data_IF_953796731904
#
_entry.id   IF_953796731904
#
_cell.length_a   1.000
_cell.length_b   1.000
_cell.length_c   1.000
_cell.angle_alpha   90.00
_cell.angle_beta   90.00
_cell.angle_gamma   90.00
#
_symmetry.space_group_name_H-M   'P 1'
#
loop_
_entity.id
_entity.type
_entity.pdbx_description
1 polymer ?
#
# COMPACT_ATOMS: atom_id res chain seq x y z
N UNK A 1 -22.93 -17.63 -23.12
CA UNK A 1 -21.38 -17.36 -23.78
C UNK A 1 -20.71 -16.48 -22.84
N UNK A 2 -19.65 -17.12 -22.62
CA UNK A 2 -18.41 -17.53 -21.55
C UNK A 2 -17.66 -15.56 -21.97
N UNK A 3 -17.69 -15.02 -21.14
CA UNK A 3 -16.95 -13.75 -21.99
C UNK A 3 -15.43 -13.75 -20.80
N UNK A 4 -15.05 -14.35 -21.65
CA UNK A 4 -13.06 -14.13 -21.50
C UNK A 4 -12.59 -12.36 -20.98
N UNK A 5 -12.19 -12.62 -19.72
CA UNK A 5 -11.88 -11.58 -19.57
C UNK A 5 -10.00 -11.08 -20.10
N UNK A 6 -9.67 -10.45 -21.06
CA UNK A 6 -8.85 -10.47 -21.99
C UNK A 6 -7.41 -10.52 -20.63
N UNK A 7 -6.31 -10.53 -20.99
CA UNK A 7 -4.98 -10.11 -20.52
C UNK A 7 -4.62 -8.60 -20.29
N UNK A 8 -4.77 -8.33 -18.86
CA UNK A 8 -3.87 -6.59 -18.97
C UNK A 8 -5.03 -5.61 -19.02
N UNK A 9 -6.24 -5.73 -18.86
CA UNK A 9 -7.82 -4.76 -19.10
C UNK A 9 -8.09 -4.95 -17.86
N UNK A 10 -8.08 -3.52 -16.63
CA UNK A 10 -8.89 -3.80 -15.48
C UNK A 10 -10.26 -4.42 -15.54
N UNK A 11 -10.93 -4.74 -14.73
CA UNK A 11 -12.32 -5.32 -14.98
C UNK A 11 -12.83 -3.94 -14.05
N UNK A 12 -13.42 -3.27 -15.39
CA UNK A 12 -14.13 -1.84 -14.76
C UNK A 12 -15.10 -2.56 -13.80
N UNK A 13 -15.75 -1.74 -12.32
CA UNK A 13 -16.37 -2.31 -11.50
C UNK A 13 -17.61 -3.40 -11.53
N UNK A 14 -18.37 -2.82 -13.05
CA UNK A 14 -19.71 -3.34 -13.37
C UNK A 14 -18.99 -4.53 -13.90
N UNK A 15 -18.22 -5.14 -14.21
CA UNK A 15 -17.79 -6.92 -14.60
C UNK A 15 -17.08 -7.23 -13.13
N UNK A 16 -16.67 -7.28 -12.16
CA UNK A 16 -15.76 -7.47 -10.87
C UNK A 16 -16.52 -7.69 -9.94
N UNK A 17 -17.96 -7.07 -9.53
CA UNK A 17 -18.65 -7.55 -8.46
C UNK A 17 -18.96 -8.42 -8.21
N UNK A 18 -18.45 -9.18 -7.22
CA UNK A 18 -19.07 -10.51 -6.78
C UNK A 18 -18.03 -11.63 -6.62
N UNK A 19 -16.34 -11.22 -7.78
CA UNK A 19 -15.72 -12.07 -8.02
C UNK A 19 -14.24 -11.80 -7.50
N UNK A 20 -13.59 -12.52 -7.10
CA UNK A 20 -12.30 -12.44 -6.69
C UNK A 20 -11.22 -11.83 -7.60
N UNK A 21 -10.24 -10.67 -7.72
CA UNK A 21 -9.38 -10.70 -8.75
C UNK A 21 -7.87 -10.90 -8.17
N UNK A 22 -7.46 -11.45 -8.82
CA UNK A 22 -6.11 -12.20 -8.91
C UNK A 22 -4.76 -10.88 -8.59
N UNK A 23 -4.32 -11.11 -7.64
CA UNK A 23 -3.03 -10.03 -7.58
C UNK A 23 -1.69 -10.73 -7.53
N UNK A 24 -0.99 -11.30 -8.41
CA UNK A 24 0.00 -12.29 -8.94
C UNK A 24 1.41 -11.36 -7.93
N UNK A 25 2.03 -12.01 -7.27
CA UNK A 25 3.31 -11.67 -6.72
C UNK A 25 4.00 -12.78 -7.06
N UNK A 26 3.90 -13.76 -8.11
CA UNK A 26 4.48 -14.90 -8.35
C UNK A 26 4.42 -15.14 -10.31
N UNK A 27 5.84 -15.72 -10.23
CA UNK A 27 5.39 -15.68 -11.82
C UNK A 27 5.64 -17.94 -11.51
N UNK A 28 5.28 -17.95 -12.55
CA UNK A 28 5.02 -19.52 -12.86
C UNK A 28 5.93 -19.94 -13.98
N UNK A 29 6.57 -21.24 -13.54
CA UNK A 29 7.61 -22.32 -14.47
C UNK A 29 7.10 -22.74 -15.60
N UNK A 30 7.54 -21.73 -17.04
CA UNK A 30 7.30 -21.52 -18.44
C UNK A 30 6.58 -20.26 -18.75
N UNK A 31 6.67 -19.61 -18.22
CA UNK A 31 6.50 -18.27 -18.42
C UNK A 31 7.44 -17.23 -18.96
N UNK A 32 7.97 -17.15 -19.82
CA UNK A 32 9.28 -16.41 -19.92
C UNK A 32 9.41 -15.26 -19.51
N UNK A 33 10.47 -14.46 -18.80
CA UNK A 33 11.11 -13.41 -18.39
C UNK A 33 10.25 -12.02 -18.73
N UNK A 34 9.00 -12.11 -18.11
CA UNK A 34 8.03 -10.49 -18.49
C UNK A 34 6.76 -11.12 -18.87
N UNK A 35 6.50 -12.64 -18.45
CA UNK A 35 5.48 -13.46 -18.91
C UNK A 35 3.91 -12.23 -19.12
N UNK A 36 3.54 -11.75 -20.19
CA UNK A 36 2.68 -11.26 -20.54
C UNK A 36 2.04 -12.65 -21.70
N UNK A 37 3.02 -13.13 -22.04
CA UNK A 37 2.46 -14.54 -23.03
C UNK A 37 2.97 -15.96 -22.02
N UNK A 38 1.99 -16.67 -21.86
CA UNK A 38 2.28 -17.89 -20.84
C UNK A 38 0.79 -18.72 -20.55
N UNK A 39 0.78 -18.14 -18.90
CA UNK A 39 -0.03 -18.83 -18.13
C UNK A 39 -2.04 -19.03 -18.42
N UNK A 40 -2.42 -17.75 -19.25
CA UNK A 40 -3.32 -17.40 -19.33
C UNK A 40 -4.30 -17.38 -17.62
N UNK A 41 -3.88 -16.74 -16.72
CA UNK A 41 -4.36 -16.86 -15.74
C UNK A 41 -4.72 -15.50 -15.69
N UNK A 42 -6.15 -15.64 -14.77
CA UNK A 42 -6.67 -13.87 -15.22
C UNK A 42 -6.24 -12.79 -14.03
N UNK A 43 -5.86 -11.68 -14.02
CA UNK A 43 -5.25 -10.96 -13.56
C UNK A 43 -4.53 -10.05 -13.59
N UNK A 44 -4.00 -9.51 -12.03
CA UNK A 44 -2.88 -8.18 -12.28
C UNK A 44 -1.70 -9.02 -12.18
N UNK A 45 -0.70 -9.23 -12.89
CA UNK A 45 0.56 -9.61 -13.16
C UNK A 45 2.12 -8.71 -12.07
N UNK A 46 2.36 -8.37 -10.99
CA UNK A 46 3.23 -8.01 -10.51
C UNK A 46 4.55 -8.93 -10.20
N UNK A 47 5.20 -9.49 -11.42
CA UNK A 47 6.04 -10.00 -11.10
C UNK A 47 7.13 -9.88 -10.12
N UNK A 48 7.83 -10.56 -9.24
CA UNK A 48 8.72 -10.09 -8.27
C UNK A 48 9.85 -9.13 -8.97
N UNK A 49 10.18 -9.18 -10.03
CA UNK A 49 10.87 -8.14 -11.35
C UNK A 49 10.57 -7.08 -11.29
N UNK A 50 9.22 -6.90 -11.22
CA UNK A 50 8.41 -5.68 -10.78
C UNK A 50 8.02 -5.12 -9.27
N UNK A 51 8.37 -6.24 -8.51
CA UNK A 51 8.51 -5.59 -7.27
C UNK A 51 9.94 -5.48 -6.46
N UNK A 52 10.31 -4.85 -7.09
CA UNK A 52 11.71 -4.71 -5.81
C UNK A 52 11.82 -4.00 -4.49
N UNK A 53 12.74 -4.76 -4.32
CA UNK A 53 12.74 -4.26 -2.54
C UNK A 53 13.04 -3.06 -2.31
N UNK A 54 11.83 -2.81 -1.72
CA UNK A 54 12.16 -1.64 -0.43
C UNK A 54 12.63 0.08 -1.54
N UNK A 55 12.48 0.13 -2.86
CA UNK A 55 12.69 0.86 -3.64
C UNK A 55 12.00 2.23 -3.64
N UNK A 56 11.92 3.32 -3.52
CA UNK A 56 11.15 4.64 -3.26
C UNK A 56 10.51 5.25 -4.77
N UNK A 57 11.26 4.77 -6.07
CA UNK A 57 10.72 4.87 -7.48
C UNK A 57 9.87 3.87 -7.93
N UNK A 58 9.69 2.69 -7.09
CA UNK A 58 8.71 1.33 -7.51
C UNK A 58 8.36 1.42 -6.01
N UNK A 59 8.65 0.68 -5.29
CA UNK A 59 7.84 0.51 -4.25
C UNK A 59 8.74 0.35 -2.91
N UNK A 60 8.52 1.69 -2.15
CA UNK A 60 9.61 1.80 -1.02
C UNK A 60 8.96 1.93 0.23
N UNK A 61 9.97 0.60 0.82
CA UNK A 61 9.75 0.81 2.52
C UNK A 61 11.36 0.57 2.83
N UNK A 62 12.56 1.22 2.77
CA UNK A 62 13.25 0.66 3.39
C UNK A 62 13.20 1.06 5.06
N UNK A 63 13.17 0.11 6.01
CA UNK A 63 13.01 0.19 7.06
C UNK A 63 14.45 -1.01 7.85
N UNK A 64 15.08 0.69 8.26
CA UNK A 64 15.99 0.78 8.84
C UNK A 64 17.35 0.39 8.63
N UNK A 65 18.37 0.41 7.95
CA UNK A 65 19.84 0.19 7.38
C UNK A 65 20.54 -0.07 8.69
N UNK A 66 19.96 0.56 10.23
CA UNK A 66 20.93 0.90 11.61
C UNK A 66 19.87 0.37 12.54
N UNK A 67 20.54 -1.09 12.83
CA UNK A 67 21.01 -1.78 13.89
C UNK A 67 20.25 -0.93 15.62
N UNK A 68 19.75 0.08 15.90
CA UNK A 68 19.70 0.92 17.11
C UNK A 68 18.76 2.09 17.10
N UNK A 69 17.69 1.91 15.66
CA UNK A 69 17.00 3.37 15.98
C UNK A 69 15.62 3.09 17.07
N UNK A 70 15.43 4.12 17.69
CA UNK A 70 14.21 3.93 18.48
C UNK A 70 12.97 3.57 17.66
N UNK A 71 12.14 3.48 18.52
CA UNK A 71 10.37 2.95 18.01
C UNK A 71 10.00 4.46 17.35
N UNK A 72 10.22 5.30 18.06
CA UNK A 72 9.37 6.97 17.32
C UNK A 72 10.23 7.32 16.15
N UNK A 73 11.40 6.80 16.04
CA UNK A 73 12.48 6.89 14.64
C UNK A 73 11.81 6.21 13.78
N UNK A 74 11.60 4.91 13.82
CA UNK A 74 11.08 4.03 12.81
C UNK A 74 9.68 4.71 12.40
N UNK A 75 8.64 4.99 13.73
CA UNK A 75 7.34 5.33 13.33
C UNK A 75 7.27 6.43 12.35
N UNK A 76 7.89 8.03 12.35
CA UNK A 76 8.17 9.07 11.85
C UNK A 76 8.76 8.41 10.33
N UNK A 77 9.92 7.46 10.08
CA UNK A 77 9.91 7.29 9.01
C UNK A 77 9.53 6.43 8.02
N UNK A 78 8.56 5.58 8.49
CA UNK A 78 7.63 5.09 8.00
C UNK A 78 6.00 6.05 7.70
N UNK A 79 5.68 6.54 8.31
CA UNK A 79 4.92 7.57 8.13
C UNK A 79 5.42 8.75 7.11
N UNK A 80 6.29 9.32 7.13
CA UNK A 80 7.04 10.39 5.91
C UNK A 80 6.99 9.38 4.58
N UNK A 81 7.19 7.85 5.00
CA UNK A 81 7.07 7.75 3.30
C UNK A 81 5.36 7.23 2.53
N UNK A 82 4.83 6.78 3.67
CA UNK A 82 3.73 6.61 3.69
C UNK A 82 2.84 7.62 2.89
N UNK A 83 2.90 8.83 3.82
CA UNK A 83 2.70 10.32 3.07
C UNK A 83 3.17 10.64 1.58
N UNK A 84 4.36 10.41 1.87
CA UNK A 84 4.85 11.13 0.38
C UNK A 84 4.17 9.80 -0.80
N UNK A 85 3.77 8.83 -0.56
CA UNK A 85 3.24 8.16 -1.74
C UNK A 85 2.22 8.37 -1.74
N UNK A 86 0.84 8.58 -0.93
CA UNK A 86 -0.34 9.03 -0.76
C UNK A 86 -0.81 10.54 -1.72
N UNK A 87 0.39 11.55 -1.11
CA UNK A 87 0.24 12.62 -1.54
C UNK A 87 0.32 12.71 -3.40
N UNK A 88 1.54 11.53 -3.88
CA UNK A 88 1.99 10.89 -4.92
C UNK A 88 0.51 10.76 -5.84
N UNK A 89 -0.08 9.79 -5.09
CA UNK A 89 -1.20 9.27 -5.66
C UNK A 89 -2.21 9.89 -5.89
N UNK A 90 -2.65 11.22 -5.33
CA UNK A 90 -3.47 12.23 -5.37
C UNK A 90 -2.78 12.99 -6.09
N UNK A 91 -1.57 13.43 -6.11
CA UNK A 91 -0.75 14.54 -7.00
C UNK A 91 -1.20 13.98 -8.55
N UNK A 92 -1.12 12.66 -8.61
CA UNK A 92 -1.45 11.81 -9.99
C UNK A 92 -3.12 12.34 -10.99
N UNK A 93 -3.44 11.51 -9.85
CA UNK A 93 -5.19 11.88 -9.86
C UNK A 93 -5.39 13.35 -10.30
N UNK A 94 -4.91 14.55 -9.68
CA UNK A 94 -5.13 15.91 -10.42
C UNK A 94 -4.65 16.19 -11.67
N UNK A 95 -3.06 15.60 -11.72
CA UNK A 95 -2.26 15.66 -12.74
C UNK A 95 -3.35 15.58 -14.28
N UNK A 96 -4.11 14.03 -13.95
CA UNK A 96 -4.72 13.30 -15.04
C UNK A 96 -6.25 13.88 -15.16
N UNK A 97 -6.83 15.41 -14.71
CA UNK A 97 -7.40 16.21 -14.59
C UNK A 97 -8.59 15.62 -14.15
N UNK A 98 -8.51 14.64 -12.86
CA UNK A 98 -9.53 14.31 -12.14
C UNK A 98 -10.45 12.82 -13.16
N UNK A 99 -9.50 12.06 -14.47
CA UNK A 99 -9.87 11.39 -14.95
C UNK A 99 -10.03 10.15 -13.78
N UNK A 100 -11.71 9.27 -14.16
CA UNK A 100 -11.52 8.38 -13.28
C UNK A 100 -10.82 7.42 -13.90
N UNK A 101 -11.02 7.49 -14.94
CA UNK A 101 -9.70 6.05 -16.02
C UNK A 101 -8.25 6.48 -16.25
N UNK A 102 -7.47 6.68 -14.97
CA UNK A 102 -6.23 6.89 -14.98
C UNK A 102 -5.27 5.53 -15.12
N UNK A 103 -4.44 5.34 -15.78
CA UNK A 103 -3.88 3.86 -16.27
C UNK A 103 -3.04 3.75 -15.12
N UNK A 104 -2.83 4.37 -14.01
CA UNK A 104 -1.74 4.43 -12.76
C UNK A 104 -2.62 3.97 -11.68
N UNK A 105 -2.00 2.51 -11.28
CA UNK A 105 -2.47 1.84 -9.51
C UNK A 105 -1.32 2.73 -8.77
N UNK A 106 -1.82 2.84 -7.47
CA UNK A 106 -0.64 3.29 -6.13
C UNK A 106 -1.50 2.33 -5.51
N UNK A 107 -0.45 1.25 -4.61
CA UNK A 107 -0.63 0.24 -3.13
C UNK A 107 0.32 1.14 -2.23
N UNK A 108 -0.17 1.33 -1.34
CA UNK A 108 0.55 2.37 -0.44
C UNK A 108 0.23 1.05 0.80
N UNK A 109 1.84 0.71 1.25
CA UNK A 109 2.03 -0.16 2.25
C UNK A 109 1.82 0.33 3.67
N UNK A 110 0.84 0.86 4.49
CA UNK A 110 1.40 1.44 6.10
C UNK A 110 1.73 0.43 6.90
N UNK A 111 1.67 -1.01 6.81
CA UNK A 111 1.92 -2.12 7.53
C UNK A 111 3.77 -2.11 7.59
N UNK A 112 4.28 -2.97 9.04
CA UNK A 112 5.63 -2.98 9.16
C UNK A 112 6.16 -4.16 9.31
N UNK A 113 7.43 -4.81 8.86
CA UNK A 113 7.83 -6.08 9.28
C UNK A 113 8.34 -5.75 10.98
N UNK A 114 8.16 -7.15 11.72
CA UNK A 114 8.89 -7.46 12.91
C UNK A 114 10.28 -7.04 12.33
N UNK A 115 11.30 -6.45 13.63
CA UNK A 115 12.48 -6.42 13.42
C UNK A 115 13.27 -6.78 14.74
N UNK A 116 14.42 -7.36 15.00
CA UNK A 116 15.09 -7.73 15.91
C UNK A 116 16.20 -6.31 16.27
N UNK A 117 15.65 -4.93 16.30
CA UNK A 117 16.41 -4.53 16.86
C UNK A 117 16.41 -4.51 18.89
N UNK A 118 17.18 -3.98 19.35
CA UNK A 118 16.92 -3.70 20.85
C UNK A 118 16.60 -2.55 21.43
N UNK A 119 15.65 -1.76 21.74
CA UNK A 119 14.40 -3.30 21.88
C UNK A 119 13.58 -3.65 20.59
N UNK A 120 13.35 -4.74 20.32
CA UNK A 120 12.57 -5.10 19.28
C UNK A 120 11.54 -4.06 18.81
N UNK A 121 11.49 -3.91 17.74
CA UNK A 121 10.04 -3.04 16.89
C UNK A 121 9.19 -4.19 16.33
N UNK A 122 7.48 -4.41 17.00
CA UNK A 122 6.98 -5.68 16.02
C UNK A 122 5.55 -4.32 16.04
N UNK A 123 5.32 -5.25 14.52
CA UNK A 123 4.14 -4.31 13.74
C UNK A 123 2.35 -3.96 14.42
N UNK A 124 2.67 -4.04 15.77
CA UNK A 124 1.50 -3.28 16.61
C UNK A 124 2.34 -2.14 17.08
N UNK A 125 3.23 -2.40 17.51
CA UNK A 125 3.90 -0.98 18.30
C UNK A 125 4.06 0.12 16.87
N UNK A 126 4.50 -0.24 15.69
CA UNK A 126 4.54 0.22 14.40
C UNK A 126 3.03 0.94 14.24
N UNK A 127 2.04 0.27 14.44
CA UNK A 127 0.63 0.37 13.93
C UNK A 127 0.22 1.26 15.21
N UNK A 128 -0.14 1.00 16.47
CA UNK A 128 -0.85 1.70 17.11
C UNK A 128 -0.30 2.41 17.98
N UNK A 129 1.22 2.46 17.83
CA UNK A 129 2.69 2.87 19.08
C UNK A 129 2.44 1.98 19.99
N UNK A 130 2.85 2.53 21.78
CA UNK A 130 3.52 2.00 22.68
C UNK A 130 2.74 2.62 23.90
N UNK A 131 1.89 3.41 23.54
CA UNK A 131 1.35 4.04 24.96
C UNK A 131 1.93 4.83 25.76
N UNK A 132 2.96 4.86 25.43
CA UNK A 132 3.92 6.21 26.52
C UNK A 132 4.53 7.23 25.96
N UNK A 133 5.09 7.81 26.77
CA UNK A 133 5.60 8.91 25.83
C UNK A 133 6.29 9.37 25.16
N UNK A 134 6.84 8.05 24.65
CA UNK A 134 8.00 7.62 23.37
C UNK A 134 7.13 7.70 22.04
N UNK A 135 5.70 7.39 21.64
CA UNK A 135 5.04 7.82 20.56
C UNK A 135 3.88 8.84 20.71
N UNK A 136 4.15 10.01 21.10
CA UNK A 136 3.18 10.94 21.60
C UNK A 136 1.47 11.09 20.30
N UNK A 137 1.94 10.75 19.56
CA UNK A 137 1.59 11.09 18.52
C UNK A 137 0.64 9.66 17.87
N UNK A 138 1.15 8.79 19.05
CA UNK A 138 0.94 7.34 18.58
C UNK A 138 1.79 6.92 16.95
N UNK A 139 1.23 5.69 16.48
CA UNK A 139 1.60 4.76 15.90
C UNK A 139 1.19 5.29 14.65
N UNK A 140 1.66 4.97 13.25
CA UNK A 140 1.59 5.13 11.69
C UNK A 140 -0.16 4.86 11.84
N UNK A 141 -1.11 4.42 12.28
CA UNK A 141 -2.19 4.40 11.99
C UNK A 141 -3.24 5.55 12.96
N UNK A 142 -2.56 6.01 13.73
CA UNK A 142 -3.17 7.19 14.25
C UNK A 142 -2.61 8.55 13.93
N UNK A 143 -1.33 8.58 13.21
CA UNK A 143 -1.05 9.91 12.21
C UNK A 143 -1.60 9.75 10.65
N UNK A 144 -1.94 8.39 10.30
CA UNK A 144 -2.82 8.89 9.04
C UNK A 144 -4.02 8.93 9.08
N UNK A 145 -4.88 9.20 10.15
CA UNK A 145 -6.23 9.51 10.42
C UNK A 145 -5.76 11.51 10.08
N UNK A 146 -4.92 12.06 10.70
CA UNK A 146 -4.96 13.49 10.46
C UNK A 146 -4.64 13.61 8.97
N UNK A 147 -3.57 12.71 8.10
CA UNK A 147 -3.12 13.05 6.73
C UNK A 147 -4.33 12.54 6.05
N UNK A 148 -5.18 11.34 6.05
CA UNK A 148 -6.15 11.31 5.95
C UNK A 148 -7.87 12.47 5.36
N UNK A 149 -7.70 12.64 6.55
CA UNK A 149 -8.03 14.28 6.75
C UNK A 149 -8.42 15.30 5.77
N UNK A 150 -6.87 15.66 5.74
CA UNK A 150 -6.09 16.30 4.48
C UNK A 150 -6.41 15.67 3.07
N UNK A 151 -5.94 14.90 3.18
CA UNK A 151 -6.12 14.33 1.78
C UNK A 151 -7.99 13.84 1.66
N UNK A 152 -8.84 14.18 2.10
CA UNK A 152 -10.09 13.88 2.27
C UNK A 152 -10.57 14.09 0.40
N UNK A 153 -10.99 13.30 0.09
CA UNK A 153 -12.06 13.50 -1.73
C UNK A 153 -10.56 13.23 -2.65
N UNK A 154 -9.25 12.99 -2.47
CA UNK A 154 -8.43 12.58 -2.98
C UNK A 154 -8.26 11.26 -3.31
N UNK A 155 -7.86 10.95 -4.78
CA UNK A 155 -7.72 9.09 -4.86
C UNK A 155 -6.47 8.74 -4.67
N UNK A 156 -6.32 7.96 -3.33
CA UNK A 156 -5.00 7.02 -2.86
C UNK A 156 -4.83 5.98 -2.88
N UNK A 157 -5.68 5.47 -3.82
CA UNK A 157 -5.56 3.59 -4.70
C UNK A 157 -5.70 3.31 -3.57
N UNK A 158 -4.82 2.08 -3.16
CA UNK A 158 -5.11 0.97 -2.68
C UNK A 158 -4.41 1.08 -1.18
N UNK A 159 -4.71 1.31 -0.25
CA UNK A 159 -3.75 1.56 1.05
C UNK A 159 -4.16 0.33 1.96
N UNK A 160 -2.90 -0.31 2.05
CA UNK A 160 -2.55 -2.09 3.15
C UNK A 160 -2.47 -1.08 4.93
N UNK A 161 -3.24 -1.63 5.47
CA UNK A 161 -2.64 -1.43 7.03
C UNK A 161 -2.92 -2.84 7.29
N UNK A 162 -1.93 -2.57 9.04
CA UNK A 162 -2.10 -3.29 9.65
C UNK A 162 -3.05 -3.24 10.97
N UNK A 163 -3.72 -3.92 11.66
CA UNK A 163 -4.38 -3.88 12.87
C UNK A 163 -5.71 -2.16 12.13
N UNK A 164 -6.48 -2.66 11.41
CA UNK A 164 -7.47 -1.86 10.13
C UNK A 164 -8.16 -0.66 11.49
N UNK A 165 -9.04 -1.75 11.73
CA UNK A 165 -9.91 -1.64 12.89
C UNK A 165 -9.95 -0.47 14.26
N UNK A 166 -8.34 0.24 14.37
CA UNK A 166 -7.25 0.96 15.00
C UNK A 166 -6.73 1.87 14.55
N UNK A 167 -7.19 2.95 14.55
CA UNK A 167 -7.93 3.72 15.06
C UNK A 167 -9.49 3.69 14.41
N UNK A 168 -10.54 3.79 15.09
CA UNK A 168 -11.93 3.16 14.80
C UNK A 168 -12.33 3.91 13.58
N UNK A 169 -11.82 4.97 12.83
CA UNK A 169 -12.14 6.04 12.04
C UNK A 169 -11.50 5.78 10.59
N UNK A 170 -10.70 5.15 10.80
CA UNK A 170 -9.09 4.84 9.98
C UNK A 170 -9.89 4.28 8.89
N UNK A 171 -10.36 2.92 8.54
CA UNK A 171 -11.31 2.71 7.23
C UNK A 171 -12.18 3.47 6.81
N UNK A 172 -13.02 4.46 7.77
CA UNK A 172 -14.01 5.15 7.23
C UNK A 172 -13.46 6.21 6.53
N UNK A 173 -12.45 6.42 6.93
CA UNK A 173 -11.53 8.11 6.33
C UNK A 173 -10.77 7.14 4.93
N UNK A 174 -10.00 6.37 4.87
CA UNK A 174 -9.66 5.05 3.67
C UNK A 174 -10.34 5.05 2.72
N UNK A 175 -11.96 4.68 2.70
CA UNK A 175 -13.19 4.56 1.73
C UNK A 175 -13.56 5.98 1.96
N UNK A 176 -13.32 7.17 2.38
CA UNK A 176 -13.52 7.93 2.03
C UNK A 176 -15.38 8.72 2.71
N UNK A 177 -15.31 8.11 3.62
CA UNK A 177 -16.70 8.00 4.33
C UNK A 177 -16.93 9.44 5.47
#
# INVERSE_FOLDING_TARGET
>A
MLGRTEVGIWGRWGRVGGKIVLVRRFDLDGEGEGGESGSGLPGLHLSPTKWPDNDPNAFALVYNETTNSTVEENIATKFRSVRAHLEKAAAAYIADGGAEDTDSLFITFASAEHNTNIPPVVPETMALGNGTDVTPDGGVNHQLVSLLQELRGSRLGIVVVDFFDEPAELVGLIIGS
#
